data_IF_128911359837
#
_entry.id   IF_128911359837
#
_cell.length_a   1.000
_cell.length_b   1.000
_cell.length_c   1.000
_cell.angle_alpha   90.00
_cell.angle_beta   90.00
_cell.angle_gamma   90.00
#
_symmetry.space_group_name_H-M   'P 1'
#
loop_
_entity.id
_entity.type
_entity.pdbx_description
1 polymer ?
#
# COMPACT_ATOMS: atom_id res chain seq x y z
N UNK A 1 4.75 30.14 -19.16
CA UNK A 1 4.10 28.74 -20.06
C UNK A 1 4.75 27.68 -19.30
N UNK A 2 6.06 27.60 -18.80
CA UNK A 2 6.58 25.66 -18.52
C UNK A 2 5.98 25.60 -17.44
N UNK A 3 5.26 26.06 -16.11
CA UNK A 3 5.18 25.15 -14.69
C UNK A 3 3.89 24.46 -15.17
N UNK A 4 2.68 24.96 -16.02
CA UNK A 4 1.55 24.26 -16.84
C UNK A 4 2.17 23.00 -17.32
N UNK A 5 2.88 22.91 -18.07
CA UNK A 5 3.07 21.45 -18.62
C UNK A 5 4.02 20.82 -17.78
N UNK A 6 4.67 21.04 -16.74
CA UNK A 6 5.28 20.26 -16.04
C UNK A 6 4.19 19.56 -14.87
N UNK A 7 2.53 20.70 -14.20
CA UNK A 7 1.84 19.84 -13.75
C UNK A 7 0.98 18.78 -14.22
N UNK A 8 0.51 19.72 -15.54
CA UNK A 8 0.24 18.26 -16.24
C UNK A 8 0.73 16.79 -16.55
N UNK A 9 1.86 17.14 -16.12
CA UNK A 9 3.11 15.91 -16.29
C UNK A 9 2.65 15.23 -15.26
N UNK A 10 3.22 15.77 -14.01
CA UNK A 10 3.16 15.52 -12.94
C UNK A 10 1.52 14.22 -12.42
N UNK A 11 0.18 15.21 -12.79
CA UNK A 11 -1.20 14.64 -12.60
C UNK A 11 -1.08 13.45 -13.49
N UNK A 12 -0.90 13.30 -14.66
CA UNK A 12 -0.84 12.58 -15.73
C UNK A 12 0.09 10.99 -15.01
N UNK A 13 1.19 10.78 -14.75
CA UNK A 13 2.06 10.06 -14.04
C UNK A 13 1.48 9.69 -12.76
N UNK A 14 1.22 10.34 -12.23
CA UNK A 14 0.66 9.74 -10.40
C UNK A 14 -0.70 9.58 -10.88
N UNK A 15 -1.56 9.84 -11.75
CA UNK A 15 -2.47 8.99 -12.10
C UNK A 15 -2.40 7.41 -12.62
N UNK A 16 -1.66 7.36 -13.21
CA UNK A 16 -1.24 6.42 -13.97
C UNK A 16 -0.74 5.47 -13.41
N UNK A 17 0.32 6.03 -12.17
CA UNK A 17 0.91 4.96 -11.54
C UNK A 17 -0.29 4.25 -10.82
N UNK A 18 -0.41 5.29 -9.94
CA UNK A 18 -2.10 4.56 -9.31
C UNK A 18 -2.82 3.93 -9.89
N UNK A 19 -3.44 4.26 -10.84
CA UNK A 19 -4.24 2.70 -11.30
C UNK A 19 -3.19 1.53 -11.96
N UNK A 20 -2.37 1.84 -12.16
CA UNK A 20 -1.11 0.33 -12.10
C UNK A 20 -1.22 -0.34 -11.09
N UNK A 21 -1.18 0.45 -9.87
CA UNK A 21 -0.74 0.02 -8.11
C UNK A 21 -2.61 -0.62 -7.86
N UNK A 22 -3.85 0.06 -8.23
CA UNK A 22 -5.60 -0.29 -7.61
C UNK A 22 -5.31 -1.04 -8.27
N UNK A 23 -5.22 -1.38 -9.86
CA UNK A 23 -5.35 -2.87 -10.38
C UNK A 23 -4.54 -3.93 -9.97
N UNK A 24 -3.44 -3.60 -10.09
CA UNK A 24 -2.49 -4.96 -9.37
C UNK A 24 -3.03 -5.61 -7.97
N UNK A 25 -3.06 -4.69 -6.89
CA UNK A 25 -3.27 -4.62 -5.65
C UNK A 25 -4.76 -5.51 -5.91
N UNK A 26 -5.80 -5.19 -6.72
CA UNK A 26 -6.74 -5.98 -6.37
C UNK A 26 -7.17 -7.05 -7.31
N UNK A 27 -6.17 -7.20 -8.25
CA UNK A 27 -5.70 -8.61 -8.52
C UNK A 27 -5.36 -9.78 -7.70
N UNK A 28 -4.16 -8.89 -6.85
CA UNK A 28 -3.40 -9.76 -6.05
C UNK A 28 -4.46 -9.98 -4.94
N UNK A 29 -5.04 -9.30 -4.50
CA UNK A 29 -6.15 -9.32 -3.05
C UNK A 29 -7.67 -10.74 -3.66
N UNK A 30 -7.98 -10.39 -5.44
CA UNK A 30 -8.82 -11.40 -5.77
C UNK A 30 -8.04 -12.93 -5.63
N UNK A 31 -6.95 -12.83 -6.22
CA UNK A 31 -6.23 -13.96 -6.50
C UNK A 31 -5.95 -14.43 -5.02
N UNK A 32 -5.52 -13.88 -3.51
CA UNK A 32 -5.38 -14.52 -2.41
C UNK A 32 -6.74 -15.16 -1.87
N UNK A 33 -8.18 -14.27 -2.60
CA UNK A 33 -9.65 -14.68 -1.94
C UNK A 33 -9.52 -15.91 -2.01
N UNK A 34 -9.08 -16.63 -3.53
CA UNK A 34 -9.34 -17.88 -3.99
C UNK A 34 -8.55 -19.15 -3.35
N UNK A 35 -7.18 -18.93 -2.57
CA UNK A 35 -6.27 -19.49 -2.03
C UNK A 35 -7.31 -20.19 -0.71
N UNK A 36 -7.91 -21.39 -0.57
CA UNK A 36 -8.09 -21.95 0.69
C UNK A 36 -7.33 -22.72 1.93
N UNK A 37 -6.07 -22.59 1.33
CA UNK A 37 -4.87 -22.55 2.47
C UNK A 37 -3.85 -22.03 2.23
N UNK A 38 -3.55 -20.33 2.91
CA UNK A 38 -2.78 -19.86 2.65
C UNK A 38 -1.51 -20.27 4.16
N UNK A 39 -0.51 -20.47 4.01
CA UNK A 39 0.47 -20.65 5.23
C UNK A 39 0.70 -18.90 6.07
N UNK A 40 0.71 -19.71 7.38
CA UNK A 40 0.75 -18.00 8.41
C UNK A 40 2.21 -18.52 8.66
N UNK A 41 3.04 -17.39 8.30
CA UNK A 41 4.56 -17.40 9.08
C UNK A 41 4.30 -16.73 10.22
N UNK A 42 4.42 -17.41 11.43
CA UNK A 42 4.63 -16.70 12.71
C UNK A 42 5.74 -16.64 13.90
N UNK A 43 6.42 -16.34 13.67
CA UNK A 43 7.75 -16.19 14.84
C UNK A 43 7.82 -16.25 15.70
N UNK A 44 8.29 -17.21 16.54
CA UNK A 44 8.25 -17.26 18.23
C UNK A 44 8.33 -15.82 18.96
N UNK A 45 9.25 -14.78 18.87
CA UNK A 45 9.45 -13.50 19.02
C UNK A 45 8.25 -12.40 18.65
N UNK A 46 7.20 -12.87 17.49
CA UNK A 46 7.06 -12.16 17.15
C UNK A 46 5.02 -11.79 18.11
N UNK A 47 5.23 -13.24 18.97
CA UNK A 47 4.20 -13.40 19.93
C UNK A 47 4.61 -12.37 20.93
N UNK A 48 5.85 -12.11 21.43
CA UNK A 48 6.00 -10.92 22.24
C UNK A 48 5.85 -9.18 22.20
N UNK A 49 5.26 -9.27 21.01
CA UNK A 49 5.27 -7.87 20.63
C UNK A 49 3.76 -7.37 20.38
N UNK A 50 3.64 -6.54 22.05
CA UNK A 50 2.51 -6.30 21.92
C UNK A 50 1.32 -5.44 20.70
N UNK A 51 -0.05 -5.41 20.27
CA UNK A 51 -0.45 -4.52 19.59
C UNK A 51 -0.20 -3.31 19.64
N UNK A 52 0.10 -2.44 18.73
CA UNK A 52 0.03 -0.92 18.71
C UNK A 52 -0.39 -0.45 17.52
N UNK A 53 -1.91 0.12 18.14
CA UNK A 53 -3.31 0.91 17.18
C UNK A 53 -2.47 1.70 16.51
N UNK A 54 -1.50 2.48 16.89
CA UNK A 54 -1.47 3.69 16.12
C UNK A 54 -0.93 3.36 14.89
N UNK A 55 -0.37 2.08 14.49
CA UNK A 55 -0.08 2.06 13.25
C UNK A 55 -0.45 1.46 12.24
N UNK A 56 -2.18 1.96 12.13
CA UNK A 56 -3.11 2.32 11.36
C UNK A 56 -3.24 3.59 10.37
N UNK A 57 -2.64 4.62 11.05
CA UNK A 57 -2.06 6.09 11.30
C UNK A 57 -1.61 5.94 9.84
N UNK A 58 -0.39 5.98 9.94
CA UNK A 58 0.62 5.32 9.09
C UNK A 58 0.31 4.90 7.91
N UNK A 59 -0.31 3.57 8.00
CA UNK A 59 -1.15 2.52 7.12
C UNK A 59 -2.13 3.05 6.12
N UNK A 60 -3.06 3.58 6.79
CA UNK A 60 -3.85 4.25 5.85
C UNK A 60 -3.49 5.70 5.36
N UNK A 61 -2.78 6.05 5.84
CA UNK A 61 -1.80 7.72 4.79
C UNK A 61 -1.14 7.34 4.08
N UNK A 62 -0.28 6.11 3.95
CA UNK A 62 0.59 5.66 3.20
C UNK A 62 -0.26 6.07 1.62
N UNK A 63 -1.01 5.49 1.38
CA UNK A 63 -1.69 5.49 0.06
C UNK A 63 -1.97 7.20 -1.14
N UNK A 64 -1.78 8.33 0.43
CA UNK A 64 -1.88 9.75 0.10
C UNK A 64 -0.57 9.52 0.14
N UNK A 65 0.49 9.21 0.54
CA UNK A 65 1.41 9.85 0.44
C UNK A 65 2.46 9.25 -0.38
N UNK A 66 1.85 8.19 -1.24
CA UNK A 66 2.52 8.04 -2.42
C UNK A 66 1.52 8.49 -3.67
N UNK A 67 0.87 9.81 -3.19
CA UNK A 67 0.39 10.28 -4.43
C UNK A 67 1.26 11.50 -4.61
N UNK A 68 1.39 12.07 -2.96
CA UNK A 68 1.80 13.23 -2.74
C UNK A 68 3.32 13.92 -2.93
N UNK A 69 3.69 12.41 -3.37
CA UNK A 69 5.16 12.47 -3.67
C UNK A 69 5.69 12.88 -5.30
N UNK A 70 4.49 12.77 -5.70
CA UNK A 70 4.70 13.32 -7.37
C UNK A 70 5.01 14.71 -8.01
N UNK A 71 4.45 15.30 -6.65
CA UNK A 71 3.78 16.69 -6.57
C UNK A 71 5.02 17.48 -6.02
N UNK A 72 5.76 16.60 -5.08
CA UNK A 72 7.27 17.25 -4.55
C UNK A 72 8.54 17.39 -5.59
N UNK A 73 8.27 16.20 -5.97
CA UNK A 73 9.39 16.27 -7.40
C UNK A 73 9.78 17.55 -8.44
N UNK A 74 10.56 18.25 -8.47
CA UNK A 74 10.77 19.32 -9.17
C UNK A 74 11.47 19.32 -11.03
N UNK A 75 11.81 17.75 -10.95
CA UNK A 75 12.34 18.12 -12.54
C UNK A 75 10.79 16.99 -13.14
N UNK A 76 11.28 16.96 -14.57
CA UNK A 76 11.09 16.10 -15.17
C UNK A 76 11.24 14.59 -14.90
N UNK A 77 12.93 14.62 -15.08
CA UNK A 77 13.90 13.45 -14.88
C UNK A 77 13.63 12.49 -13.64
N UNK A 78 13.10 13.20 -12.47
CA UNK A 78 13.06 12.43 -11.09
C UNK A 78 11.62 12.18 -11.87
N UNK A 79 10.93 13.31 -11.76
CA UNK A 79 9.15 12.45 -12.06
C UNK A 79 9.42 10.97 -12.68
N UNK A 80 9.93 11.20 -13.70
CA UNK A 80 10.26 9.89 -14.89
C UNK A 80 10.72 8.49 -14.23
N UNK A 81 11.63 8.91 -13.58
CA UNK A 81 12.66 7.98 -12.62
C UNK A 81 11.63 7.55 -11.18
N UNK A 82 10.82 8.33 -10.64
CA UNK A 82 9.97 8.01 -9.49
C UNK A 82 9.05 6.93 -10.14
N UNK A 83 8.05 7.86 -11.25
CA UNK A 83 7.19 6.43 -11.65
C UNK A 83 7.60 5.34 -12.35
N UNK A 84 9.24 5.29 -12.60
CA UNK A 84 9.53 4.07 -12.81
C UNK A 84 9.88 3.21 -11.73
N UNK A 85 10.12 3.32 -10.89
CA UNK A 85 10.87 2.86 -9.45
C UNK A 85 9.29 2.51 -9.10
N UNK A 86 8.31 3.10 -8.77
CA UNK A 86 7.04 2.91 -8.33
C UNK A 86 6.38 1.42 -8.70
N UNK A 87 6.39 1.99 -10.07
CA UNK A 87 5.74 0.82 -10.77
C UNK A 87 6.45 -0.47 -11.19
N UNK A 88 7.86 -0.45 -11.09
CA UNK A 88 8.47 -1.45 -10.79
C UNK A 88 8.53 -2.41 -9.39
N UNK A 89 9.01 -1.91 -8.17
CA UNK A 89 8.61 -2.36 -7.18
C UNK A 89 6.86 -2.61 -6.55
N UNK A 90 6.00 -1.98 -7.83
CA UNK A 90 4.73 -2.73 -7.37
C UNK A 90 4.30 -4.05 -8.35
N UNK A 91 4.97 -4.23 -9.31
CA UNK A 91 4.94 -5.45 -10.46
C UNK A 91 5.90 -6.57 -9.54
N UNK A 92 6.97 -6.12 -8.84
CA UNK A 92 8.08 -7.17 -8.07
C UNK A 92 7.25 -7.30 -6.64
N UNK A 93 6.92 -6.86 -6.11
CA UNK A 93 5.55 -7.00 -4.74
C UNK A 93 4.46 -7.58 -5.22
N UNK A 94 3.56 -7.62 -6.07
CA UNK A 94 2.81 -8.72 -6.69
C UNK A 94 3.34 -10.03 -6.89
N UNK A 95 4.70 -10.20 -7.73
CA UNK A 95 5.06 -11.02 -8.57
C UNK A 95 5.77 -12.00 -6.77
N UNK A 96 6.34 -11.53 -6.17
CA UNK A 96 7.06 -11.63 -4.43
C UNK A 96 5.59 -12.40 -4.11
N UNK A 97 4.42 -11.50 -3.55
CA UNK A 97 3.26 -11.86 -3.10
C UNK A 97 2.39 -13.17 -4.02
N UNK A 98 2.28 -13.10 -5.26
CA UNK A 98 2.41 -14.66 -6.32
C UNK A 98 2.65 -15.77 -5.49
N UNK A 99 4.06 -15.90 -5.46
CA UNK A 99 4.78 -16.92 -5.06
C UNK A 99 5.05 -17.51 -3.55
N UNK A 100 4.37 -16.06 -2.57
CA UNK A 100 4.41 -16.47 -1.49
C UNK A 100 3.25 -15.63 -1.00
N UNK A 101 2.11 -16.40 -0.99
CA UNK A 101 0.70 -15.64 -0.47
C UNK A 101 1.10 -15.66 1.38
N UNK A 102 0.85 -14.93 2.06
CA UNK A 102 1.36 -14.95 3.34
C UNK A 102 -0.14 -14.44 4.02
N UNK A 103 -0.84 -14.93 4.78
CA UNK A 103 -1.49 -15.18 5.82
C UNK A 103 -1.16 -14.29 7.20
N UNK A 104 -1.95 -13.13 7.58
CA UNK A 104 -1.71 -12.80 9.32
C UNK A 104 -2.50 -13.96 10.12
N UNK A 105 -1.92 -13.99 11.34
CA UNK A 105 -2.37 -15.57 11.81
C UNK A 105 -3.23 -14.85 13.42
N UNK A 106 -2.84 -13.49 13.48
CA UNK A 106 -3.04 -12.88 15.03
C UNK A 106 -4.91 -12.62 15.03
N UNK A 107 -5.36 -12.64 15.99
CA UNK A 107 -6.44 -12.36 16.37
C UNK A 107 -6.24 -10.61 16.90
N UNK A 108 -7.09 -10.20 16.52
CA UNK A 108 -7.02 -8.44 17.11
C UNK A 108 -7.66 -8.26 18.34
N UNK A 109 -6.91 -7.99 19.60
CA UNK A 109 -7.13 -7.74 20.59
C UNK A 109 -8.36 -6.15 20.77
N UNK A 110 -8.98 -6.60 21.69
CA UNK A 110 -10.46 -5.37 21.55
C UNK A 110 -9.52 -3.86 21.87
N UNK A 111 -10.14 -2.65 20.99
CA UNK A 111 -9.44 -1.60 20.63
C UNK A 111 -10.20 -1.14 21.73
N UNK A 112 -9.98 -0.53 22.65
CA UNK A 112 -10.35 0.32 23.94
C UNK A 112 -10.36 1.90 23.16
N UNK A 113 -9.78 2.39 22.27
CA UNK A 113 -10.21 3.91 21.64
C UNK A 113 -11.09 3.97 20.33
N UNK A 114 -11.91 4.35 20.71
CA UNK A 114 -13.10 4.69 19.75
C UNK A 114 -12.43 5.10 18.27
N UNK A 115 -11.39 6.00 18.30
CA UNK A 115 -11.09 7.02 17.21
C UNK A 115 -10.05 5.67 16.53
N UNK A 116 -9.39 4.65 17.42
CA UNK A 116 -8.43 4.00 16.45
C UNK A 116 -9.61 2.52 15.81
N UNK A 117 -10.93 2.20 16.46
CA UNK A 117 -11.67 1.28 16.30
C UNK A 117 -12.28 1.17 15.12
N UNK A 118 -12.38 2.67 14.75
CA UNK A 118 -13.50 3.58 13.88
C UNK A 118 -12.53 3.52 12.36
N UNK A 119 -10.96 3.83 12.50
CA UNK A 119 -10.06 3.17 11.29
C UNK A 119 -10.42 1.86 11.23
N UNK A 120 -9.95 0.87 11.97
CA UNK A 120 -10.18 -0.38 12.11
C UNK A 120 -11.14 -1.04 11.43
N UNK A 121 -12.45 -0.41 11.46
CA UNK A 121 -13.98 -0.59 10.98
C UNK A 121 -13.48 -0.42 9.57
N UNK A 122 -13.00 1.07 9.20
CA UNK A 122 -13.05 0.82 7.44
C UNK A 122 -12.26 -0.10 6.77
N UNK A 123 -11.49 -0.84 7.41
CA UNK A 123 -10.62 -1.93 6.51
C UNK A 123 -11.46 -3.23 6.42
N UNK A 124 -12.47 -3.28 7.49
CA UNK A 124 -13.05 -4.22 7.47
C UNK A 124 -14.64 -4.37 6.60
N UNK A 125 -15.14 -2.94 6.06
CA UNK A 125 -16.15 -3.23 5.52
C UNK A 125 -16.46 -3.19 3.91
#
# INVERSE_FOLDING_TARGET
>A
MGNKKILNLKIKYSFLSSIIFILLYKLAEVYAGTLKNVPSLTMAWEKSIPFIPFLIVPYMTSGLLFVIIFFLVKTKEDLILLTKRANFMTIISVIIFFIFPLKFSFAWEEIKNPFYNFLFSLLNS
#
